data_IF_945572986253
#
_entry.id   IF_945572986253
#
_cell.length_a   1.000
_cell.length_b   1.000
_cell.length_c   1.000
_cell.angle_alpha   90.00
_cell.angle_beta   90.00
_cell.angle_gamma   90.00
#
_symmetry.space_group_name_H-M   'P 1'
#
loop_
_entity.id
_entity.type
_entity.pdbx_description
1 polymer ?
#
# COMPACT_ATOMS: atom_id res chain seq x y z
N UNK A 1 -26.30 4.97 19.88
CA UNK A 1 -25.07 4.79 18.50
C UNK A 1 -23.65 5.12 19.29
N UNK A 2 -23.32 3.12 19.26
CA UNK A 2 -22.60 2.55 19.65
C UNK A 2 -21.62 2.29 18.77
N UNK A 3 -22.15 1.80 17.59
CA UNK A 3 -22.17 0.82 16.38
C UNK A 3 -21.55 1.97 15.38
N UNK A 4 -21.33 3.35 15.20
CA UNK A 4 -20.72 3.92 14.13
C UNK A 4 -19.19 4.41 15.41
N UNK A 5 -19.09 4.56 16.13
CA UNK A 5 -17.95 5.17 17.22
C UNK A 5 -16.98 3.69 17.49
N UNK A 6 -17.49 2.60 17.38
CA UNK A 6 -17.29 1.00 17.01
C UNK A 6 -16.53 1.25 15.26
N UNK A 7 -16.91 1.99 14.74
CA UNK A 7 -16.11 1.57 13.23
C UNK A 7 -15.32 2.34 13.17
N UNK A 8 -15.68 3.48 13.77
CA UNK A 8 -14.28 4.87 13.44
C UNK A 8 -13.16 4.32 14.51
N UNK A 9 -13.48 3.88 15.05
CA UNK A 9 -12.23 3.34 15.97
C UNK A 9 -11.38 2.15 15.49
N UNK A 10 -12.14 1.08 14.51
CA UNK A 10 -11.84 0.08 14.06
C UNK A 10 -11.13 0.69 12.43
N UNK A 11 -11.65 1.48 11.97
CA UNK A 11 -10.85 2.23 10.65
C UNK A 11 -9.78 3.19 11.27
N UNK A 12 -9.49 3.93 12.21
CA UNK A 12 -8.61 4.61 12.82
C UNK A 12 -7.25 3.33 13.35
N UNK A 13 -7.60 2.32 13.68
CA UNK A 13 -6.65 1.30 14.45
C UNK A 13 -5.64 0.91 13.15
N UNK A 14 -7.03 -0.06 12.30
CA UNK A 14 -6.39 0.38 10.82
C UNK A 14 -5.97 0.91 10.00
N UNK A 15 -5.88 1.54 9.86
CA UNK A 15 -5.06 3.29 9.25
C UNK A 15 -3.69 3.40 9.70
N UNK A 16 -3.79 3.06 11.13
CA UNK A 16 -2.68 3.32 11.97
C UNK A 16 -1.52 1.97 11.60
N UNK A 17 -2.19 0.98 11.61
CA UNK A 17 -1.36 -0.53 11.40
C UNK A 17 -0.80 -0.46 9.69
N UNK A 18 -1.65 -0.14 8.83
CA UNK A 18 -1.45 -0.02 7.32
C UNK A 18 -0.45 0.96 7.35
N UNK A 19 -0.22 2.46 7.90
CA UNK A 19 0.35 3.29 7.96
C UNK A 19 1.88 2.92 8.30
N UNK A 20 2.46 2.15 9.38
CA UNK A 20 3.39 1.75 10.00
C UNK A 20 4.08 0.67 8.29
N UNK A 21 2.98 0.16 8.06
CA UNK A 21 3.73 -1.02 6.91
C UNK A 21 3.98 0.17 5.45
N UNK A 22 3.37 1.07 5.37
CA UNK A 22 3.52 1.29 4.49
C UNK A 22 4.98 2.24 4.57
N UNK A 23 5.07 2.92 5.80
CA UNK A 23 6.48 3.43 5.88
C UNK A 23 7.69 2.31 5.95
N UNK A 24 7.38 1.55 6.45
CA UNK A 24 8.30 -0.01 5.98
C UNK A 24 8.88 -0.27 4.53
N UNK A 25 7.72 0.20 4.05
CA UNK A 25 7.96 0.24 2.38
C UNK A 25 8.45 1.00 1.66
N UNK A 26 8.01 2.00 2.07
CA UNK A 26 9.06 3.49 1.75
C UNK A 26 10.25 3.66 2.61
N UNK A 27 11.35 3.46 1.76
CA UNK A 27 12.71 3.54 2.04
C UNK A 27 13.08 5.01 2.00
N UNK A 28 12.80 5.66 1.16
CA UNK A 28 12.98 7.26 1.18
C UNK A 28 12.42 8.00 1.78
N UNK A 29 11.37 7.72 2.44
CA UNK A 29 10.55 8.80 3.18
C UNK A 29 10.04 9.79 2.08
N UNK A 30 9.80 9.11 1.10
CA UNK A 30 9.15 10.39 0.38
C UNK A 30 7.50 10.40 0.33
N UNK A 31 6.90 9.40 1.17
CA UNK A 31 5.79 9.35 1.35
C UNK A 31 4.97 8.58 0.53
N UNK A 32 5.69 8.10 -0.12
CA UNK A 32 5.08 7.57 -2.03
C UNK A 32 5.87 6.21 -2.04
N UNK A 33 5.12 5.12 -2.32
CA UNK A 33 6.27 3.68 -3.04
C UNK A 33 6.35 3.84 -4.18
N UNK A 34 7.78 3.86 -4.96
CA UNK A 34 8.00 4.16 -6.34
C UNK A 34 8.10 2.32 -6.72
N UNK A 35 7.89 2.24 -7.94
CA UNK A 35 8.53 1.06 -8.56
C UNK A 35 9.49 0.19 -8.05
N UNK A 36 10.30 1.43 -8.13
CA UNK A 36 11.78 0.44 -7.13
C UNK A 36 11.66 -0.17 -5.84
N UNK A 37 10.97 0.72 -4.58
CA UNK A 37 10.65 0.52 -3.83
C UNK A 37 9.42 -1.49 -3.98
N UNK A 38 8.70 -0.72 -4.11
CA UNK A 38 7.79 -2.16 -4.34
C UNK A 38 8.60 -3.66 -4.95
N UNK A 39 9.17 -3.17 -6.04
CA UNK A 39 10.44 -4.26 -6.28
C UNK A 39 11.37 -4.83 -5.36
N UNK A 40 11.93 -3.57 -4.47
CA UNK A 40 12.60 -4.16 -3.53
C UNK A 40 11.63 -5.56 -2.39
N UNK A 41 10.49 -4.94 -2.06
CA UNK A 41 9.55 -5.60 -1.76
C UNK A 41 9.51 -6.59 -2.00
N UNK A 42 8.53 -7.15 -3.35
CA UNK A 42 8.39 -8.35 -3.65
C UNK A 42 9.73 -9.17 -3.65
N UNK A 43 10.85 -8.51 -3.76
CA UNK A 43 12.42 -9.64 -4.06
C UNK A 43 12.31 -10.16 -2.44
N UNK A 44 12.09 -9.36 -1.59
CA UNK A 44 12.22 -9.76 -0.17
C UNK A 44 11.07 -10.49 0.67
N UNK A 45 10.03 -10.27 -0.43
CA UNK A 45 8.75 -11.51 0.09
C UNK A 45 9.28 -13.03 -0.63
N UNK A 46 10.84 -12.98 -1.26
CA UNK A 46 10.51 -14.29 -2.27
C UNK A 46 9.57 -14.69 -3.11
N UNK A 47 9.21 -13.72 -3.61
CA UNK A 47 8.16 -13.51 -4.87
C UNK A 47 9.23 -13.07 -6.21
N UNK A 48 10.15 -13.96 -6.76
CA UNK A 48 10.87 -13.92 -8.05
C UNK A 48 10.03 -13.76 -8.70
N UNK A 49 8.96 -11.97 -9.08
CA UNK A 49 8.41 -11.82 -10.52
C UNK A 49 9.24 -11.22 -10.82
N UNK A 50 8.92 -11.19 -12.12
CA UNK A 50 9.32 -10.58 -13.54
C UNK A 50 9.12 -9.93 -13.71
N UNK A 51 9.78 -8.77 -13.88
CA UNK A 51 9.86 -7.17 -14.21
C UNK A 51 8.53 -6.61 -15.17
N UNK A 52 7.68 -7.56 -15.94
CA UNK A 52 6.98 -7.64 -16.57
C UNK A 52 5.11 -7.49 -15.48
N UNK A 53 5.25 -8.79 -14.76
CA UNK A 53 4.32 -8.76 -13.34
C UNK A 53 4.58 -7.71 -12.76
N UNK A 54 5.59 -7.04 -11.87
CA UNK A 54 5.38 -5.84 -11.21
C UNK A 54 5.22 -4.66 -11.88
N UNK A 55 5.52 -4.39 -13.06
CA UNK A 55 4.77 -3.48 -13.69
C UNK A 55 3.05 -3.75 -13.50
N UNK A 56 2.63 -5.03 -13.99
CA UNK A 56 1.16 -4.83 -14.14
C UNK A 56 0.61 -5.17 -12.25
N UNK A 57 0.87 -5.43 -11.44
CA UNK A 57 0.93 -5.18 -9.86
C UNK A 57 0.88 -3.55 -9.44
N UNK A 58 2.12 -3.05 -9.72
CA UNK A 58 2.23 -1.48 -9.55
C UNK A 58 1.00 -1.00 -10.02
N UNK A 59 0.74 -1.21 -11.63
CA UNK A 59 -0.41 -0.57 -12.18
C UNK A 59 -1.32 -0.08 -11.70
N UNK A 60 -2.10 -1.33 -11.22
CA UNK A 60 -2.98 -2.06 -10.18
C UNK A 60 -3.56 -1.41 -8.85
N UNK A 61 -2.37 -0.78 -8.67
CA UNK A 61 -2.22 0.26 -7.20
C UNK A 61 -1.90 1.55 -7.40
N UNK A 62 -1.52 2.07 -8.64
CA UNK A 62 -1.08 3.31 -8.96
C UNK A 62 -2.39 3.85 -9.90
N UNK A 63 -3.73 3.89 -8.78
CA UNK A 63 -4.99 4.38 -9.90
C UNK A 63 -5.09 5.81 -10.29
N UNK A 64 -4.06 6.55 -9.98
CA UNK A 64 -4.10 8.09 -10.13
C UNK A 64 -3.22 8.13 -11.58
N UNK A 65 -2.58 7.22 -11.58
CA UNK A 65 -1.49 7.47 -12.56
C UNK A 65 0.36 7.98 -12.64
N UNK A 66 0.31 8.37 -11.08
CA UNK A 66 1.05 9.69 -10.84
C UNK A 66 2.63 8.98 -10.48
N UNK A 67 2.96 7.27 -10.92
CA UNK A 67 3.88 6.73 -11.19
C UNK A 67 4.51 6.22 -9.51
N UNK A 68 3.41 6.25 -8.88
CA UNK A 68 3.88 6.29 -7.29
C UNK A 68 3.06 5.85 -6.69
N UNK A 69 2.98 4.71 -5.68
CA UNK A 69 1.85 4.38 -4.97
C UNK A 69 1.63 5.30 -3.54
N UNK A 70 0.14 6.49 -3.77
CA UNK A 70 0.36 6.72 -2.20
C UNK A 70 -0.48 5.93 -1.02
N UNK A 71 0.15 6.47 0.37
CA UNK A 71 -1.21 6.00 1.02
C UNK A 71 -2.16 5.49 0.84
N UNK A 72 -3.20 6.51 0.11
CA UNK A 72 -4.49 6.03 0.99
C UNK A 72 -4.85 5.44 -0.73
N UNK A 73 -4.03 5.24 -1.57
CA UNK A 73 -3.79 4.19 -3.12
C UNK A 73 -3.82 2.76 -2.71
N UNK A 74 -2.72 2.68 -2.01
CA UNK A 74 -2.08 1.43 -0.80
C UNK A 74 -3.30 1.39 0.45
N UNK A 75 -4.02 2.00 1.00
CA UNK A 75 -4.82 1.98 1.84
C UNK A 75 -6.34 1.32 1.18
N UNK A 76 -6.68 1.64 0.27
CA UNK A 76 -7.65 1.58 -0.59
C UNK A 76 -7.30 0.80 -1.10
N UNK A 77 -6.65 -0.08 -1.61
CA UNK A 77 -6.61 -1.22 -1.97
C UNK A 77 -6.21 -2.94 -1.27
N UNK A 78 -5.50 -2.33 -0.07
CA UNK A 78 -5.62 -3.01 1.06
C UNK A 78 -7.19 -3.27 1.74
N UNK A 79 -7.95 -2.52 1.81
CA UNK A 79 -9.70 -2.62 2.33
C UNK A 79 -10.40 -3.35 0.98
N UNK A 80 -9.59 -3.15 0.06
CA UNK A 80 -10.93 -3.33 -1.20
C UNK A 80 -10.51 -5.15 -1.32
N UNK A 81 -9.51 -5.68 -0.56
CA UNK A 81 -9.45 -6.91 -0.45
C UNK A 81 -10.61 -7.90 0.21
N UNK A 82 -11.19 -7.17 0.95
CA UNK A 82 -11.82 -7.91 2.11
C UNK A 82 -13.74 -8.60 1.33
#
# INVERSE_FOLDING_TARGET
MLTDLMRHTMDDDRREELRETFDSFDRNGDGTIGIEEFGRLLKLLGAGMKPAELRIGFRELDRDGSGAIGFEEFYAWWTDQE
#
